data_IF_367328638655
#
_entry.id   IF_367328638655
#
_cell.length_a   1.000
_cell.length_b   1.000
_cell.length_c   1.000
_cell.angle_alpha   90.00
_cell.angle_beta   90.00
_cell.angle_gamma   90.00
#
_symmetry.space_group_name_H-M   'P 1'
#
loop_
_entity.id
_entity.type
_entity.pdbx_description
1 polymer ?
#
# COMPACT_ATOMS: atom_id res chain seq x y z
N UNK A 1 4.32 -29.76 -20.04
CA UNK A 1 5.49 -29.21 -20.19
C UNK A 1 5.51 -27.56 -20.01
N UNK A 2 6.98 -27.70 -19.09
CA UNK A 2 7.22 -26.13 -19.01
C UNK A 2 8.23 -25.32 -19.84
N UNK A 3 7.57 -24.02 -20.28
CA UNK A 3 8.01 -23.72 -20.88
C UNK A 3 7.95 -21.75 -20.93
N UNK A 4 9.13 -21.30 -21.00
CA UNK A 4 9.40 -19.71 -20.86
C UNK A 4 7.91 -19.26 -22.25
N UNK A 5 7.39 -17.97 -21.39
CA UNK A 5 6.83 -17.25 -22.18
C UNK A 5 7.04 -15.63 -21.85
N UNK A 6 6.57 -14.82 -22.48
CA UNK A 6 6.45 -13.16 -22.53
C UNK A 6 5.94 -12.96 -20.94
N UNK A 7 6.90 -12.10 -20.25
CA UNK A 7 5.32 -11.76 -18.80
C UNK A 7 4.06 -11.27 -19.35
N UNK A 8 4.14 -10.21 -20.30
CA UNK A 8 2.71 -9.96 -20.57
C UNK A 8 1.74 -11.27 -21.67
N UNK A 9 1.96 -11.56 -21.97
CA UNK A 9 1.09 -13.01 -22.51
C UNK A 9 0.82 -14.21 -21.32
N UNK A 10 1.90 -14.17 -20.53
CA UNK A 10 1.72 -15.06 -19.62
C UNK A 10 0.77 -14.76 -18.35
N UNK A 11 0.57 -13.39 -18.28
CA UNK A 11 -0.44 -12.60 -17.28
C UNK A 11 -1.27 -12.35 -17.76
N UNK A 12 -1.44 -12.52 -19.19
CA UNK A 12 -3.28 -12.11 -19.65
C UNK A 12 -3.71 -13.23 -19.56
N UNK A 13 -3.03 -14.34 -19.74
CA UNK A 13 -3.64 -16.05 -19.46
C UNK A 13 -4.32 -16.12 -18.65
N UNK A 14 -3.26 -15.59 -17.56
CA UNK A 14 -2.89 -16.46 -15.83
C UNK A 14 -4.72 -15.61 -15.94
N UNK A 15 -4.94 -13.93 -15.69
CA UNK A 15 -6.00 -13.26 -15.29
C UNK A 15 -6.85 -13.74 -15.36
N UNK A 16 -6.88 -14.26 -17.25
CA UNK A 16 -8.54 -14.87 -17.41
C UNK A 16 -9.33 -15.68 -16.96
N UNK A 17 -7.94 -17.06 -16.08
CA UNK A 17 -7.77 -18.00 -15.47
C UNK A 17 -8.40 -17.65 -14.00
N UNK A 18 -7.57 -17.05 -13.31
CA UNK A 18 -8.38 -16.18 -12.32
C UNK A 18 -9.62 -15.43 -12.14
N UNK A 19 -9.75 -14.68 -12.88
CA UNK A 19 -11.12 -14.13 -12.88
C UNK A 19 -12.47 -15.02 -13.39
N UNK A 20 -12.28 -15.97 -14.18
CA UNK A 20 -12.90 -17.12 -14.30
C UNK A 20 -13.26 -17.90 -13.07
N UNK A 21 -12.10 -18.31 -11.96
CA UNK A 21 -12.39 -18.86 -10.93
C UNK A 21 -12.82 -18.07 -10.00
N UNK A 22 -12.71 -16.44 -9.92
CA UNK A 22 -13.35 -15.91 -9.14
C UNK A 22 -14.77 -15.60 -9.46
N UNK A 23 -15.26 -15.42 -10.44
CA UNK A 23 -16.61 -15.45 -10.69
C UNK A 23 -17.52 -16.92 -10.65
N UNK A 24 -16.93 -17.60 -10.37
CA UNK A 24 -17.40 -19.00 -10.75
C UNK A 24 -17.42 -19.04 -9.01
N UNK A 25 -16.45 -19.06 -8.23
CA UNK A 25 -16.42 -19.30 -6.25
C UNK A 25 -17.20 -18.08 -5.47
N UNK A 26 -16.90 -16.99 -5.94
CA UNK A 26 -17.45 -15.90 -5.27
C UNK A 26 -19.00 -15.40 -6.29
N UNK A 27 -19.42 -15.40 -7.40
CA UNK A 27 -20.55 -14.86 -8.50
C UNK A 27 -20.17 -13.57 -8.13
N UNK A 28 -18.92 -12.59 -7.92
CA UNK A 28 -18.76 -11.30 -8.30
C UNK A 28 -17.61 -11.09 -9.59
N UNK A 29 -17.98 -9.95 -9.86
CA UNK A 29 -16.65 -9.94 -10.70
C UNK A 29 -15.68 -9.23 -9.90
N UNK A 30 -14.31 -9.65 -10.98
CA UNK A 30 -13.18 -8.42 -9.85
C UNK A 30 -13.47 -7.10 -10.37
N UNK A 31 -13.03 -6.87 -8.80
CA UNK A 31 -13.17 -5.35 -9.06
C UNK A 31 -11.42 -4.53 -9.36
N UNK A 32 -11.21 -3.67 -10.55
CA UNK A 32 -10.32 -2.97 -10.78
C UNK A 32 -9.70 -2.19 -9.92
N UNK A 33 -8.21 -2.13 -9.54
CA UNK A 33 -7.16 -1.35 -9.39
C UNK A 33 -7.18 0.04 -9.14
N UNK A 34 -7.37 0.77 -8.29
CA UNK A 34 -7.60 2.31 -8.35
C UNK A 34 -6.40 3.09 -7.50
N UNK A 35 -5.92 3.66 -8.22
CA UNK A 35 -4.47 4.30 -7.58
C UNK A 35 -5.16 5.70 -7.06
N UNK A 36 -4.63 5.74 -5.97
CA UNK A 36 -5.06 7.16 -5.35
C UNK A 36 -3.75 7.89 -5.09
N UNK A 37 -3.58 9.14 -4.91
CA UNK A 37 -2.25 10.37 -4.85
C UNK A 37 -2.95 11.65 -4.03
N UNK A 38 -1.78 11.94 -2.92
CA UNK A 38 -2.07 12.91 -2.81
C UNK A 38 -0.83 13.53 -2.21
N UNK A 39 -0.96 15.05 -2.30
CA UNK A 39 0.08 16.06 -2.00
C UNK A 39 -0.20 16.71 -0.90
N UNK A 40 1.39 17.05 0.19
CA UNK A 40 1.02 18.33 0.71
C UNK A 40 2.25 19.20 -0.12
N UNK A 41 1.23 20.18 0.05
CA UNK A 41 1.62 21.64 -0.48
C UNK A 41 1.69 22.72 0.37
N UNK A 42 2.61 23.43 0.36
CA UNK A 42 2.26 25.28 1.41
C UNK A 42 3.05 26.28 0.62
N UNK A 43 2.47 27.31 0.11
CA UNK A 43 2.61 28.61 -0.63
C UNK A 43 4.00 28.18 -2.29
N UNK A 44 2.79 26.79 -2.42
CA UNK A 44 3.31 26.68 -3.86
C UNK A 44 4.36 25.87 -3.57
N UNK A 45 4.60 25.82 -2.89
CA UNK A 45 6.06 24.12 -2.58
C UNK A 45 5.70 23.15 -2.01
N UNK A 46 6.28 21.98 -2.60
CA UNK A 46 5.64 20.57 -2.70
C UNK A 46 6.96 20.01 -1.18
N UNK A 47 5.86 19.86 -0.60
CA UNK A 47 6.97 19.05 0.87
C UNK A 47 6.47 17.56 0.86
N UNK A 48 5.56 16.99 0.82
CA UNK A 48 5.67 15.41 0.62
C UNK A 48 4.70 14.82 0.02
N UNK A 49 4.24 13.98 -0.22
CA UNK A 49 3.27 13.19 -0.75
C UNK A 49 3.16 11.77 -0.83
N UNK A 50 1.71 11.08 -0.56
CA UNK A 50 1.83 10.14 -0.80
C UNK A 50 0.60 9.02 -1.77
N UNK A 51 1.22 7.73 -2.57
CA UNK A 51 -0.30 7.13 -3.03
C UNK A 51 -0.22 5.70 -2.07
N UNK A 52 -1.21 5.05 -2.93
CA UNK A 52 -1.64 3.93 -2.28
C UNK A 52 -2.55 3.45 -4.33
N UNK A 53 -2.87 2.15 -3.68
CA UNK A 53 -3.65 1.41 -4.42
C UNK A 53 -4.57 0.57 -4.18
N UNK A 54 -5.95 0.96 -4.39
CA UNK A 54 -7.29 0.04 -3.74
C UNK A 54 -7.43 -0.95 -4.57
N UNK A 55 -7.38 -2.10 -3.47
CA UNK A 55 -8.22 -3.47 -4.56
C UNK A 55 -8.68 -4.50 -3.34
N UNK A 56 -9.62 -4.20 -3.71
CA UNK A 56 -10.86 -4.59 -3.07
C UNK A 56 -11.65 -3.97 -2.28
N UNK A 57 -11.18 -4.36 -0.56
CA UNK A 57 -11.38 -3.92 0.58
C UNK A 57 -10.48 -3.56 1.75
N UNK A 58 -9.20 -3.32 0.94
CA UNK A 58 -7.72 -3.15 1.23
C UNK A 58 -7.09 -1.99 0.27
N UNK A 59 -6.39 -1.29 1.38
CA UNK A 59 -5.47 -0.02 0.40
C UNK A 59 -4.05 -0.16 0.82
N UNK A 60 -3.42 -0.39 -0.41
CA UNK A 60 -1.53 -0.59 0.18
C UNK A 60 -1.47 0.34 -0.47
N UNK A 61 -0.38 1.21 0.81
CA UNK A 61 0.35 2.41 0.88
C UNK A 61 1.52 1.94 -0.17
N UNK A 62 1.64 2.99 -1.34
CA UNK A 62 2.81 2.09 -2.25
C UNK A 62 3.88 3.12 -1.72
N UNK A 63 3.91 4.25 -1.39
CA UNK A 63 5.21 5.13 -1.87
C UNK A 63 4.52 6.71 -0.79
N UNK A 64 5.05 6.95 0.18
CA UNK A 64 5.59 8.19 0.95
C UNK A 64 6.58 8.85 1.08
N UNK A 65 6.52 9.73 1.42
CA UNK A 65 8.07 10.79 1.39
C UNK A 65 7.64 12.01 1.65
N UNK A 66 8.32 12.70 2.83
CA UNK A 66 8.33 13.90 2.87
C UNK A 66 9.39 14.76 3.12
N UNK A 67 9.73 15.99 2.68
CA UNK A 67 11.06 16.49 2.79
C UNK A 67 11.59 16.54 3.88
N UNK A 68 12.75 16.04 3.29
CA UNK A 68 13.75 16.09 4.84
C UNK A 68 13.37 17.58 5.97
N UNK A 69 14.09 18.28 5.77
CA UNK A 69 13.17 19.66 6.37
C UNK A 69 12.25 19.76 6.86
N UNK A 70 11.64 19.03 6.52
CA UNK A 70 10.09 19.19 6.69
C UNK A 70 9.16 18.09 7.41
N UNK A 71 9.82 16.91 7.80
CA UNK A 71 10.08 15.41 8.67
C UNK A 71 8.97 16.34 9.94
N UNK A 72 9.72 16.95 10.44
CA UNK A 72 9.23 17.24 11.66
C UNK A 72 7.75 17.71 12.35
N UNK A 73 7.44 18.30 10.81
CA UNK A 73 6.00 19.20 11.26
C UNK A 73 4.66 18.11 11.04
N UNK A 74 4.95 16.51 11.18
CA UNK A 74 3.90 16.02 11.29
C UNK A 74 2.79 15.64 9.41
N UNK A 75 3.35 16.25 8.41
CA UNK A 75 3.21 16.16 7.03
C UNK A 75 2.80 14.82 6.81
N UNK A 76 3.65 13.53 6.50
CA UNK A 76 3.40 12.02 6.95
C UNK A 76 2.35 11.81 7.37
N UNK A 77 2.11 12.09 8.60
CA UNK A 77 0.66 11.90 9.63
C UNK A 77 -0.26 12.36 8.83
N UNK A 78 -0.44 13.66 8.29
CA UNK A 78 -1.89 14.02 7.30
C UNK A 78 -2.07 13.16 6.89
N UNK A 79 -0.88 13.14 5.79
CA UNK A 79 -0.96 12.36 4.31
C UNK A 79 -1.62 11.17 4.76
N UNK A 80 -1.68 10.31 5.45
CA UNK A 80 -2.31 8.99 5.81
C UNK A 80 -3.33 9.13 6.59
N UNK A 81 -3.70 10.27 7.34
CA UNK A 81 -4.71 10.51 7.46
C UNK A 81 -5.74 11.01 6.47
N UNK A 82 -5.25 11.52 5.48
CA UNK A 82 -6.11 12.05 4.39
C UNK A 82 -6.22 10.49 3.55
N UNK A 83 -5.39 9.84 3.58
CA UNK A 83 -5.99 8.67 2.67
C UNK A 83 -6.83 7.60 3.26
N UNK A 84 -6.76 7.91 4.61
CA UNK A 84 -7.58 6.76 5.90
C UNK A 84 -8.98 7.14 5.67
N UNK A 85 -9.25 8.55 5.86
CA UNK A 85 -10.85 8.75 5.66
C UNK A 85 -11.15 8.74 4.51
N UNK A 86 -10.92 8.36 3.18
CA UNK A 86 -11.19 8.23 1.85
C UNK A 86 -11.19 6.31 1.91
N UNK A 87 -10.38 5.75 2.36
CA UNK A 87 -10.57 4.74 2.55
C UNK A 87 -12.02 3.72 3.54
N UNK A 88 -11.78 4.36 4.68
CA UNK A 88 -12.80 4.66 5.46
C UNK A 88 -14.42 4.65 4.58
N UNK A 89 -14.55 5.67 4.05
CA UNK A 89 -15.72 6.12 3.21
C UNK A 89 -16.16 4.63 2.37
N UNK A 90 -15.14 4.47 1.78
CA UNK A 90 -15.44 3.04 0.72
C UNK A 90 -15.29 1.69 1.70
N UNK A 91 -15.22 1.81 2.80
CA UNK A 91 -15.86 0.49 3.66
C UNK A 91 -14.67 -0.56 3.31
N UNK A 92 -12.93 0.32 3.36
CA UNK A 92 -11.89 -0.53 3.37
C UNK A 92 -11.57 -1.26 4.84
N UNK A 93 -10.98 -2.45 4.93
CA UNK A 93 -11.09 -3.33 5.94
C UNK A 93 -9.61 -2.77 6.73
N UNK A 94 -8.58 -3.02 6.06
CA UNK A 94 -7.18 -2.22 6.46
C UNK A 94 -6.62 -1.31 5.47
N UNK A 95 -5.49 -0.79 5.57
CA UNK A 95 -4.26 -0.35 5.18
C UNK A 95 -3.16 -1.48 5.13
N UNK A 96 -2.71 -1.69 4.62
CA UNK A 96 -1.17 -1.95 4.32
C UNK A 96 0.18 -1.15 3.84
N UNK A 97 1.28 -1.64 4.28
CA UNK A 97 2.29 -0.54 4.36
C UNK A 97 3.75 -1.96 4.22
N UNK A 98 4.63 -2.01 3.64
CA UNK A 98 5.90 -2.36 3.76
C UNK A 98 7.08 -0.97 4.12
N UNK A 99 8.15 -1.75 4.75
CA UNK A 99 9.60 -0.99 5.00
C UNK A 99 10.36 -1.67 5.60
N UNK A 100 11.56 -1.00 4.86
CA UNK A 100 12.66 -1.38 5.36
C UNK A 100 13.55 -0.73 6.19
N UNK A 101 12.74 0.33 6.78
CA UNK A 101 13.86 1.49 7.46
C UNK A 101 13.30 1.24 9.27
N UNK A 102 13.99 1.10 9.50
CA UNK A 102 13.48 1.43 11.18
C UNK A 102 12.78 2.27 11.30
N UNK A 103 13.41 3.70 10.83
CA UNK A 103 12.37 4.99 11.36
C UNK A 103 11.37 4.68 10.64
N UNK A 104 11.14 4.20 9.41
CA UNK A 104 10.23 4.32 8.70
C UNK A 104 9.13 3.00 9.63
N UNK A 105 9.19 2.36 9.84
CA UNK A 105 8.80 1.44 10.82
C UNK A 105 8.27 1.51 12.46
N UNK A 106 9.20 2.74 13.11
CA UNK A 106 8.31 3.37 14.05
C UNK A 106 7.18 4.73 13.48
N UNK A 107 7.31 5.08 12.82
CA UNK A 107 6.58 6.26 11.65
C UNK A 107 5.22 5.44 12.03
N UNK A 108 5.55 4.40 11.20
CA UNK A 108 4.04 3.15 10.95
C UNK A 108 3.36 3.21 12.49
N UNK A 109 4.13 2.81 12.94
CA UNK A 109 3.83 1.96 14.45
C UNK A 109 2.91 3.13 15.34
N UNK A 110 3.62 4.48 15.13
CA UNK A 110 3.03 5.91 15.96
C UNK A 110 1.94 6.31 15.09
N UNK A 111 2.05 5.59 14.06
CA UNK A 111 0.56 5.61 13.46
C UNK A 111 -0.90 4.93 13.48
N UNK A 112 -0.51 4.06 13.93
CA UNK A 112 -1.65 2.95 14.78
C UNK A 112 -1.39 1.56 13.50
N UNK A 113 -0.18 1.04 12.84
CA UNK A 113 0.11 0.31 12.28
C UNK A 113 0.71 -0.63 13.14
N UNK A 114 0.32 -2.10 13.19
CA UNK A 114 0.86 -3.39 13.59
C UNK A 114 2.29 -3.89 12.65
N UNK A 115 3.28 -4.54 13.17
CA UNK A 115 3.65 -5.64 12.25
C UNK A 115 3.32 -6.82 11.89
N UNK A 116 3.34 -7.41 10.62
CA UNK A 116 2.82 -8.78 10.82
C UNK A 116 2.96 -9.86 9.78
N UNK A 117 4.24 -9.21 9.71
CA UNK A 117 5.18 -10.15 9.01
C UNK A 117 6.87 -9.80 8.80
N UNK A 118 7.43 -10.49 8.51
CA UNK A 118 8.76 -10.21 8.75
C UNK A 118 9.89 -10.49 7.71
N UNK A 119 10.48 -9.93 6.97
CA UNK A 119 11.96 -11.06 6.31
C UNK A 119 12.90 -10.01 6.91
N UNK A 120 13.85 -11.26 7.50
CA UNK A 120 15.51 -10.69 7.82
C UNK A 120 16.38 -11.33 6.83
N UNK A 121 17.54 -10.03 6.25
CA UNK A 121 18.62 -10.11 5.18
C UNK A 121 17.16 -9.92 4.22
N UNK A 122 16.74 -9.08 3.99
CA UNK A 122 15.65 -8.80 3.03
C UNK A 122 15.24 -6.81 2.99
N UNK A 123 15.28 -6.70 1.35
CA UNK A 123 16.02 -6.92 0.45
C UNK A 123 18.05 -7.45 0.30
N UNK A 124 18.41 -6.81 1.33
CA UNK A 124 19.35 -7.14 1.14
C UNK A 124 20.24 -8.05 2.24
N UNK A 125 21.34 -8.63 3.00
CA UNK A 125 21.82 -8.65 4.01
C UNK A 125 21.92 -7.25 5.01
N UNK A 126 21.83 -7.66 6.46
CA UNK A 126 21.80 -6.55 7.50
C UNK A 126 20.18 -5.90 7.21
N UNK A 127 19.40 -5.92 6.68
CA UNK A 127 18.43 -5.28 6.77
C UNK A 127 17.45 -6.21 7.05
N UNK A 128 16.10 -5.73 7.64
CA UNK A 128 14.60 -6.36 7.62
C UNK A 128 13.31 -5.54 6.79
N UNK A 129 12.71 -6.47 6.04
CA UNK A 129 11.69 -6.00 5.55
C UNK A 129 10.41 -6.39 6.27
N UNK A 130 9.76 -5.32 7.15
CA UNK A 130 8.04 -5.49 7.99
C UNK A 130 7.27 -5.04 6.87
N UNK A 131 6.42 -6.01 7.22
CA UNK A 131 4.89 -5.63 7.00
C UNK A 131 4.10 -5.09 7.67
N UNK A 132 3.24 -4.31 7.08
CA UNK A 132 2.54 -3.64 8.77
C UNK A 132 1.27 -3.33 8.12
N UNK A 133 0.12 -3.60 8.90
CA UNK A 133 -1.27 -3.55 8.68
C UNK A 133 -1.97 -2.47 9.97
N UNK A 134 -3.02 -1.44 9.35
CA UNK A 134 -3.79 -0.96 10.03
C UNK A 134 -5.18 -1.17 10.27
N UNK A 135 -5.73 -1.85 10.78
CA UNK A 135 -7.52 -2.65 10.81
C UNK A 135 -8.17 -0.79 10.83
N UNK A 136 -8.95 -0.68 9.73
CA UNK A 136 -9.70 0.85 10.20
C UNK A 136 -11.19 0.36 10.53
N UNK A 137 -11.62 1.19 11.41
CA UNK A 137 -12.56 1.59 11.66
C UNK A 137 -13.84 0.79 10.98
N UNK A 138 -15.24 0.46 11.23
CA UNK A 138 -16.33 0.23 10.29
C UNK A 138 -17.05 1.18 10.47
#
# INVERSE_FOLDING_TARGET
MIEEMSLKENQQQIIEILEAHQNEAFQINSSPTESLSFTYTKDGCYLGGITGKLMGNRLHISLLAVKKEKRHLNIGTKLIKALEEITVKRECLYLTVNTQDFQGLRFYQNNGFEVFGELVDCPFEGTTKYYLRKKLPK
#
